data_IF_620055519271
#
_entry.id   IF_620055519271
#
_cell.length_a   1.000
_cell.length_b   1.000
_cell.length_c   1.000
_cell.angle_alpha   90.00
_cell.angle_beta   90.00
_cell.angle_gamma   90.00
#
_symmetry.space_group_name_H-M   'P 1'
#
loop_
_entity.id
_entity.type
_entity.pdbx_description
1 polymer ?
#
# COMPACT_ATOMS: atom_id res chain seq x y z
N UNK A 1 14.14 -7.44 0.98
CA UNK A 1 13.31 -8.29 2.06
C UNK A 1 11.94 -8.20 3.01
N UNK A 2 11.19 -8.40 2.07
CA UNK A 2 9.89 -8.60 2.34
C UNK A 2 9.73 -9.47 3.50
N UNK A 3 9.24 -8.60 4.64
CA UNK A 3 9.00 -9.24 5.99
C UNK A 3 7.26 -9.60 5.88
N UNK A 4 6.76 -10.49 6.25
CA UNK A 4 5.85 -10.68 6.00
C UNK A 4 4.94 -10.49 7.35
N UNK A 5 3.94 -9.25 7.02
CA UNK A 5 3.37 -8.65 8.11
C UNK A 5 1.88 -9.84 8.90
N UNK A 6 2.47 -10.77 9.85
CA UNK A 6 1.98 -11.63 10.59
C UNK A 6 0.19 -11.09 11.10
N UNK A 7 -0.44 -11.36 9.87
CA UNK A 7 -2.02 -10.83 11.11
C UNK A 7 -2.21 -12.12 11.99
N UNK A 8 -2.08 -12.75 13.21
CA UNK A 8 -2.04 -13.42 14.09
C UNK A 8 -2.78 -12.58 15.26
N UNK A 9 -4.14 -13.24 14.87
CA UNK A 9 -4.71 -12.47 16.16
C UNK A 9 -6.47 -11.93 15.40
N UNK A 10 -7.21 -12.37 14.57
CA UNK A 10 -8.46 -12.11 14.60
C UNK A 10 -8.89 -13.44 14.02
N UNK A 11 -9.76 -13.79 15.44
CA UNK A 11 -10.76 -14.82 15.11
C UNK A 11 -11.44 -15.25 14.34
N UNK A 12 -11.93 -14.36 13.87
CA UNK A 12 -12.43 -13.93 12.19
C UNK A 12 -12.28 -13.89 11.00
N UNK A 13 -11.71 -14.63 10.61
CA UNK A 13 -10.20 -14.54 9.39
C UNK A 13 -11.94 -14.45 8.01
N UNK A 14 -12.58 -13.02 7.65
CA UNK A 14 -12.61 -13.16 6.33
C UNK A 14 -11.41 -13.24 5.91
N UNK A 15 -11.51 -14.41 4.92
CA UNK A 15 -10.77 -15.13 4.34
C UNK A 15 -10.04 -14.18 3.00
N UNK A 16 -8.91 -13.54 2.67
CA UNK A 16 -8.38 -12.77 1.90
C UNK A 16 -9.01 -13.62 0.52
N UNK A 17 -9.64 -13.33 -0.50
CA UNK A 17 -10.28 -14.37 -1.36
C UNK A 17 -9.58 -14.13 -3.03
N UNK A 18 -8.77 -12.91 -2.79
CA UNK A 18 -7.73 -13.02 -3.93
C UNK A 18 -6.91 -11.52 -3.45
N UNK A 19 -5.73 -11.87 -4.28
CA UNK A 19 -4.84 -10.79 -4.12
C UNK A 19 -3.98 -10.66 -5.61
N UNK A 20 -4.19 -8.52 -5.57
CA UNK A 20 -4.38 -7.89 -7.31
C UNK A 20 -2.78 -7.38 -6.95
N UNK A 21 -1.95 -7.48 -7.77
CA UNK A 21 -0.67 -6.39 -7.60
C UNK A 21 -0.48 -5.81 -9.13
N UNK A 22 -0.63 -4.66 -8.88
CA UNK A 22 -0.86 -3.49 -9.74
C UNK A 22 0.44 -2.53 -10.25
N UNK A 23 0.55 -2.46 -11.19
CA UNK A 23 1.72 -1.24 -11.50
C UNK A 23 1.70 -0.72 -12.88
N UNK A 24 2.00 0.32 -13.29
CA UNK A 24 1.97 0.95 -14.50
C UNK A 24 3.55 -0.05 -15.43
N UNK A 25 4.42 -0.07 -15.17
CA UNK A 25 5.28 -0.94 -15.30
C UNK A 25 5.48 -2.52 -15.75
N UNK A 26 5.26 -3.28 -16.94
CA UNK A 26 5.04 -4.29 -16.95
C UNK A 26 6.54 -5.02 -16.34
N UNK A 27 7.75 -4.86 -16.74
CA UNK A 27 8.97 -5.59 -16.05
C UNK A 27 8.72 -5.65 -14.66
N UNK A 28 8.02 -4.58 -13.85
CA UNK A 28 8.05 -4.77 -12.48
C UNK A 28 6.88 -5.51 -11.92
N UNK A 29 6.07 -6.16 -13.09
CA UNK A 29 4.66 -6.91 -12.74
C UNK A 29 5.18 -8.32 -12.92
N UNK A 30 6.35 -8.36 -13.90
CA UNK A 30 6.93 -9.61 -14.12
C UNK A 30 8.12 -10.27 -13.17
N UNK A 31 8.56 -9.33 -12.46
CA UNK A 31 9.20 -9.41 -11.52
C UNK A 31 8.71 -10.05 -10.26
N UNK A 32 7.29 -8.79 -9.75
CA UNK A 32 6.54 -9.45 -8.66
C UNK A 32 6.02 -11.06 -8.82
N UNK A 33 5.63 -11.21 -10.34
CA UNK A 33 4.98 -12.57 -10.54
C UNK A 33 6.50 -13.78 -10.35
N UNK A 34 7.58 -13.35 -10.72
CA UNK A 34 8.66 -14.50 -10.20
C UNK A 34 8.79 -14.51 -9.12
N UNK A 35 9.17 -13.09 -8.44
CA UNK A 35 9.19 -13.45 -6.73
C UNK A 35 8.20 -14.19 -6.05
N UNK A 36 7.14 -13.92 -6.51
CA UNK A 36 5.19 -14.40 -5.34
C UNK A 36 5.62 -16.27 -6.01
N UNK A 37 5.78 -16.39 -7.06
CA UNK A 37 6.47 -17.84 -7.26
C UNK A 37 7.45 -18.39 -6.63
N UNK A 38 8.77 -17.92 -6.61
CA UNK A 38 9.21 -18.70 -5.34
C UNK A 38 8.89 -18.67 -3.86
N UNK A 39 7.75 -17.52 -3.59
CA UNK A 39 7.34 -18.05 -2.01
C UNK A 39 6.58 -18.73 -1.77
N UNK A 40 5.08 -18.72 -3.02
CA UNK A 40 4.12 -19.76 -2.75
C UNK A 40 4.09 -21.44 -2.79
N UNK A 41 5.08 -21.87 -2.84
CA UNK A 41 5.71 -23.30 -2.66
C UNK A 41 5.03 -24.07 -1.22
N UNK A 42 5.07 -23.64 0.23
CA UNK A 42 5.18 -23.82 1.48
C UNK A 42 4.19 -23.18 2.09
N UNK A 43 3.93 -21.83 1.59
CA UNK A 43 2.98 -20.78 2.51
C UNK A 43 1.28 -20.29 2.00
N UNK A 44 0.97 -20.28 2.47
CA UNK A 44 -0.71 -19.85 2.75
C UNK A 44 -1.10 -18.64 1.42
N UNK A 45 -0.34 -18.14 0.77
CA UNK A 45 -0.46 -17.59 -0.32
C UNK A 45 -0.56 -18.61 -1.33
N UNK A 46 -0.20 -19.53 -1.33
CA UNK A 46 -0.36 -20.71 -2.74
C UNK A 46 -2.23 -21.06 -2.65
N UNK A 47 -2.72 -20.44 -1.70
CA UNK A 47 -4.42 -21.00 -2.16
C UNK A 47 -5.09 -19.79 -2.23
N UNK A 48 -4.39 -18.74 -2.72
CA UNK A 48 -5.18 -17.61 -2.52
C UNK A 48 -4.76 -17.23 -4.08
N UNK A 49 -5.79 -17.12 -5.24
CA UNK A 49 -5.68 -16.10 -6.72
C UNK A 49 -5.23 -15.30 -6.45
N UNK A 50 -3.80 -15.05 -7.55
CA UNK A 50 -3.01 -14.00 -7.42
C UNK A 50 -3.07 -13.28 -9.09
N UNK A 51 -3.25 -12.02 -9.08
CA UNK A 51 -3.34 -11.66 -10.29
C UNK A 51 -2.52 -10.07 -10.89
N UNK A 52 -2.04 -10.47 -11.73
CA UNK A 52 -0.58 -9.31 -11.95
C UNK A 52 -1.60 -8.03 -13.26
N UNK A 53 -1.69 -6.78 -12.76
CA UNK A 53 -2.17 -6.04 -13.54
C UNK A 53 -1.78 -4.61 -13.89
N UNK A 54 -1.89 -4.58 -15.53
CA UNK A 54 -1.05 -3.13 -15.51
C UNK A 54 -2.27 -1.98 -15.41
N UNK A 55 -1.86 -1.14 -14.49
CA UNK A 55 -2.98 -0.27 -14.49
C UNK A 55 -1.93 1.20 -13.71
N UNK A 56 -2.74 2.13 -14.25
CA UNK A 56 -2.24 3.76 -12.91
C UNK A 56 -2.88 3.83 -11.90
N UNK A 57 -2.41 3.61 -11.03
CA UNK A 57 -2.25 3.85 -9.83
C UNK A 57 -3.15 5.27 -9.68
N UNK A 58 -3.36 6.25 -10.06
CA UNK A 58 -4.19 7.44 -10.60
C UNK A 58 -5.59 7.55 -11.03
N UNK A 59 -5.93 6.39 -11.68
CA UNK A 59 -7.07 5.81 -12.32
C UNK A 59 -7.20 4.73 -12.21
N UNK A 60 -7.77 4.04 -10.80
CA UNK A 60 -7.86 2.61 -10.33
C UNK A 60 -9.15 2.36 -11.17
N UNK A 61 -8.93 0.82 -11.76
CA UNK A 61 -10.45 0.49 -12.39
C UNK A 61 -10.52 -0.73 -11.62
N UNK A 62 -10.27 -1.72 -10.86
CA UNK A 62 -10.47 -2.69 -9.91
C UNK A 62 -10.53 -2.64 -8.54
N UNK A 63 -11.90 -2.20 -8.30
CA UNK A 63 -12.39 -2.10 -6.72
C UNK A 63 -13.59 -3.35 -6.80
N UNK A 64 -13.45 -3.72 -5.76
CA UNK A 64 -14.57 -4.50 -5.21
C UNK A 64 -14.85 -4.22 -4.24
N UNK A 65 -16.12 -4.65 -3.43
CA UNK A 65 -16.27 -4.39 -1.83
C UNK A 65 -15.05 -5.25 -0.59
N UNK A 66 -14.80 -4.07 -0.18
CA UNK A 66 -14.01 -5.06 0.65
C UNK A 66 -12.47 -5.02 0.69
N UNK A 67 -12.19 -4.17 -0.30
CA UNK A 67 -10.97 -4.10 -0.54
C UNK A 67 -10.07 -3.14 0.36
N UNK A 68 -8.48 -3.82 0.58
CA UNK A 68 -7.50 -3.75 1.32
C UNK A 68 -6.56 -3.00 0.02
N UNK A 69 -6.38 -1.53 0.12
CA UNK A 69 -5.08 -0.78 -0.55
C UNK A 69 -3.97 -0.97 0.30
N UNK A 70 -2.69 -1.40 -0.38
CA UNK A 70 -1.45 -1.16 0.08
C UNK A 70 -0.62 -0.69 -1.00
N UNK A 71 -0.07 -0.07 -0.72
CA UNK A 71 1.21 0.60 -1.33
C UNK A 71 2.56 0.70 -0.61
N UNK A 72 3.46 0.61 -1.13
CA UNK A 72 4.77 0.08 -0.73
C UNK A 72 5.67 0.99 -1.91
N UNK A 73 6.62 1.70 -1.13
CA UNK A 73 7.41 2.71 -1.98
C UNK A 73 6.97 2.88 -3.44
N UNK A 74 5.63 3.77 -3.14
CA UNK A 74 4.95 4.60 -4.58
C UNK A 74 4.79 5.90 -4.46
N UNK A 75 3.93 6.16 -3.38
CA UNK A 75 3.39 7.69 -3.12
C UNK A 75 4.58 8.61 -3.03
N UNK A 76 6.19 8.17 -2.78
CA UNK A 76 7.47 9.40 -3.10
C UNK A 76 7.52 9.91 -4.52
N UNK A 77 7.23 8.68 -5.48
CA UNK A 77 7.42 8.98 -6.85
C UNK A 77 5.98 10.60 -7.70
N UNK A 78 5.29 10.85 -6.40
CA UNK A 78 4.24 11.69 -7.29
C UNK A 78 4.36 13.12 -6.41
N UNK A 79 3.50 14.01 -7.21
CA UNK A 79 3.86 15.40 -6.41
C UNK A 79 2.03 15.45 -5.66
N UNK A 80 2.69 16.70 -4.74
CA UNK A 80 0.99 16.65 -3.77
C UNK A 80 0.09 16.64 -4.35
N UNK A 81 -0.12 17.16 -5.58
CA UNK A 81 -1.59 16.69 -5.96
C UNK A 81 -2.07 15.53 -6.43
N UNK A 82 -1.01 14.83 -6.81
CA UNK A 82 -1.57 13.69 -7.46
C UNK A 82 -1.38 12.18 -6.11
N UNK A 83 -0.36 12.42 -4.93
CA UNK A 83 -0.52 11.98 -2.96
C UNK A 83 -2.25 12.36 -2.94
N UNK A 84 -2.39 13.25 -2.76
CA UNK A 84 -3.63 13.99 -2.33
C UNK A 84 -4.90 13.26 -3.34
N UNK A 85 -4.38 13.36 -4.54
CA UNK A 85 -5.76 12.23 -5.37
C UNK A 85 -5.79 11.28 -5.30
N UNK A 86 -4.38 10.59 -5.16
CA UNK A 86 -4.31 8.78 -5.43
C UNK A 86 -5.45 8.27 -3.98
N UNK A 87 -4.94 9.03 -2.46
CA UNK A 87 -5.56 8.78 -1.28
C UNK A 87 -6.81 8.64 -1.15
N UNK A 88 -6.83 10.21 -2.09
CA UNK A 88 -8.64 10.21 -1.95
C UNK A 88 -9.50 9.34 -3.12
N UNK A 89 -9.54 8.94 -4.21
CA UNK A 89 -9.70 7.80 -4.85
C UNK A 89 -9.98 6.51 -4.21
N UNK A 90 -8.74 6.11 -2.96
CA UNK A 90 -9.04 5.35 -2.35
C UNK A 90 -9.95 5.20 -1.02
N UNK A 91 -10.44 6.40 -0.96
CA UNK A 91 -11.14 7.14 0.44
C UNK A 91 -12.77 6.44 -0.19
N UNK A 92 -12.73 5.67 -0.39
CA UNK A 92 -14.12 5.27 -1.10
C UNK A 92 -15.45 3.84 -0.28
N UNK A 93 -16.51 4.21 -0.69
CA UNK A 93 -17.15 2.67 0.05
C UNK A 93 -16.77 1.42 0.27
N UNK A 94 -16.04 1.03 -1.43
CA UNK A 94 -15.34 -0.24 -1.26
C UNK A 94 -14.12 -0.63 -0.52
N UNK A 95 -13.31 0.52 -0.54
CA UNK A 95 -12.38 0.51 0.17
C UNK A 95 -11.94 0.47 1.63
N UNK A 96 -12.38 -0.81 2.53
CA UNK A 96 -12.14 -0.78 4.25
C UNK A 96 -10.47 -0.03 4.61
N UNK A 97 -9.59 -0.48 4.35
CA UNK A 97 -8.62 0.21 4.77
C UNK A 97 -7.05 0.40 4.00
N UNK A 98 -6.80 1.27 3.72
CA UNK A 98 -5.67 1.99 3.28
C UNK A 98 -3.99 1.65 3.88
N UNK A 99 -3.03 1.24 3.48
CA UNK A 99 -1.89 0.89 4.14
C UNK A 99 -0.79 1.70 3.24
N UNK A 100 0.28 2.93 3.29
CA UNK A 100 0.87 3.66 2.86
C UNK A 100 2.20 3.77 3.78
N UNK A 101 3.30 2.95 2.90
CA UNK A 101 4.61 2.97 3.36
C UNK A 101 5.57 3.96 2.63
N UNK A 102 6.11 4.62 3.09
CA UNK A 102 7.22 5.66 2.47
C UNK A 102 8.52 5.77 3.28
N UNK A 103 9.47 6.68 2.30
CA UNK A 103 10.68 6.88 2.88
C UNK A 103 10.37 8.29 3.67
N UNK A 104 11.25 8.72 4.93
CA UNK A 104 11.80 9.70 5.08
C UNK A 104 12.94 10.65 5.16
N UNK A 105 12.76 11.70 5.17
CA UNK A 105 14.13 12.70 5.20
C UNK A 105 15.06 11.79 6.31
N UNK A 106 14.93 11.13 6.67
CA UNK A 106 15.96 10.59 7.50
C UNK A 106 16.58 9.52 6.43
N UNK A 107 16.10 9.40 5.53
CA UNK A 107 17.36 8.23 4.35
C UNK A 107 18.39 9.47 4.33
N UNK A 108 19.85 9.17 3.83
CA UNK A 108 20.86 10.13 3.37
C UNK A 108 20.50 10.66 2.08
N UNK A 109 20.15 9.83 1.04
CA UNK A 109 19.59 9.91 -0.34
C UNK A 109 18.57 8.99 -0.99
N UNK A 110 18.11 9.16 -1.65
CA UNK A 110 16.95 8.09 -2.66
C UNK A 110 17.54 7.20 -3.24
N UNK A 111 16.83 5.97 -2.70
CA UNK A 111 17.48 4.75 -3.70
C UNK A 111 17.73 4.83 -5.11
N UNK A 112 16.48 5.20 -6.07
CA UNK A 112 16.70 5.48 -6.84
C UNK A 112 16.30 6.68 -7.90
N UNK A 113 16.78 7.83 -6.89
CA UNK A 113 16.87 9.09 -7.23
C UNK A 113 15.94 10.13 -7.61
N UNK A 114 14.61 9.70 -7.44
CA UNK A 114 13.32 10.17 -7.99
C UNK A 114 12.71 10.04 -6.47
N UNK A 115 12.94 9.54 -5.35
CA UNK A 115 11.92 9.84 -4.49
C UNK A 115 12.03 10.79 -3.57
N UNK A 116 10.97 11.78 -3.48
CA UNK A 116 10.74 12.62 -2.46
C UNK A 116 11.40 12.13 -0.58
N UNK A 117 12.04 12.15 -0.57
CA UNK A 117 12.71 12.10 0.95
C UNK A 117 12.01 13.27 1.64
N UNK A 118 10.18 12.95 2.23
CA UNK A 118 9.63 14.40 2.89
C UNK A 118 9.80 14.05 4.34
N UNK A 119 9.89 15.52 5.26
CA UNK A 119 9.72 15.06 6.98
C UNK A 119 8.51 14.49 6.99
N UNK A 120 8.33 13.77 8.05
CA UNK A 120 7.30 13.12 8.87
C UNK A 120 6.29 14.01 8.73
N UNK A 121 6.21 15.11 9.42
CA UNK A 121 4.84 15.84 9.03
C UNK A 121 4.36 16.65 8.19
N UNK A 122 5.46 16.58 7.30
CA UNK A 122 4.71 16.18 5.89
C UNK A 122 3.71 15.63 5.05
N UNK A 123 4.25 14.21 5.54
CA UNK A 123 3.64 13.32 5.14
C UNK A 123 2.02 13.10 5.72
N UNK A 124 2.13 13.40 7.26
CA UNK A 124 1.27 13.04 7.95
C UNK A 124 -0.28 14.55 7.41
N UNK A 125 0.95 15.35 7.23
CA UNK A 125 0.04 16.57 6.87
C UNK A 125 -0.99 16.51 5.26
N UNK A 126 -0.22 15.66 4.08
CA UNK A 126 -0.58 15.28 3.17
C UNK A 126 -1.45 14.31 2.98
N UNK A 127 -1.17 13.34 3.35
CA UNK A 127 -1.83 11.91 3.42
C UNK A 127 -3.19 11.80 4.40
N UNK A 128 -3.09 12.94 5.40
CA UNK A 128 -3.97 12.73 6.81
C UNK A 128 -4.32 11.29 7.58
N UNK A 129 -3.19 11.10 7.57
CA UNK A 129 -3.99 8.92 8.30
C UNK A 129 -4.61 9.12 9.41
N UNK A 130 -5.34 8.26 9.88
CA UNK A 130 -5.86 7.67 11.00
C UNK A 130 -5.01 7.46 11.95
N UNK A 131 -3.98 6.53 11.86
CA UNK A 131 -2.72 6.13 12.67
C UNK A 131 -1.51 5.92 11.29
N UNK A 132 -0.48 6.20 12.45
CA UNK A 132 0.96 5.99 11.87
C UNK A 132 2.21 5.27 12.76
N UNK A 133 3.09 4.88 11.94
CA UNK A 133 3.78 3.66 12.82
C UNK A 133 5.53 4.34 11.64
N UNK A 134 6.65 4.64 12.70
CA UNK A 134 7.52 4.69 12.52
C UNK A 134 8.28 3.41 12.49
N UNK A 135 9.06 3.37 11.95
CA UNK A 135 10.62 2.12 11.99
C UNK A 135 11.55 2.43 11.09
N UNK A 136 12.88 1.74 11.82
CA UNK A 136 13.88 2.20 11.44
C UNK A 136 14.61 3.48 11.60
N UNK A 137 14.59 3.56 12.80
CA UNK A 137 14.91 5.25 13.24
C UNK A 137 14.40 6.25 13.00
N UNK A 138 13.16 6.11 12.82
CA UNK A 138 12.29 6.93 11.85
C UNK A 138 12.86 6.91 10.63
N UNK A 139 13.37 6.40 9.39
CA UNK A 139 13.69 6.13 8.13
C UNK A 139 12.20 5.84 7.73
N UNK A 140 11.37 4.51 7.93
CA UNK A 140 10.48 4.52 7.66
C UNK A 140 8.91 4.94 7.92
N UNK A 141 8.14 5.40 7.11
CA UNK A 141 6.70 5.61 7.94
C UNK A 141 5.55 4.96 6.71
N UNK A 142 4.86 4.13 8.14
CA UNK A 142 3.67 3.80 7.70
C UNK A 142 2.67 4.44 8.04
N UNK A 143 1.63 4.45 6.94
CA UNK A 143 0.31 5.32 7.28
C UNK A 143 -0.96 4.60 6.81
N UNK A 144 -1.82 4.73 8.09
CA UNK A 144 -2.77 3.72 7.81
C UNK A 144 -4.35 5.21 7.91
N UNK A 145 -5.66 4.68 6.89
CA UNK A 145 -6.56 5.23 6.77
C UNK A 145 -7.87 3.95 6.81
N UNK A 146 -8.87 4.08 7.59
CA UNK A 146 -9.70 3.34 8.17
C UNK A 146 -11.07 4.02 7.28
N UNK A 147 -11.87 3.06 7.10
CA UNK A 147 -13.50 3.58 6.39
C UNK A 147 -13.85 4.60 7.52
N UNK A 148 -14.04 5.53 7.51
CA UNK A 148 -14.78 6.50 8.35
C UNK A 148 -16.05 5.66 8.49
N UNK A 149 -16.14 5.05 9.92
CA UNK A 149 -17.39 4.50 10.40
C UNK A 149 -18.88 5.77 10.06
N UNK A 150 -19.80 5.33 9.23
CA UNK A 150 -20.78 6.21 9.12
C UNK A 150 -21.32 6.95 10.05
N UNK A 151 -20.88 8.40 10.17
CA UNK A 151 -21.58 8.86 11.41
C UNK A 151 -23.07 8.76 11.59
N UNK A 152 -23.63 8.04 12.49
CA UNK A 152 -25.19 7.75 13.08
C UNK A 152 -25.82 8.92 13.08
N UNK A 153 -26.50 9.57 12.28
CA UNK A 153 -27.25 10.69 12.49
C UNK A 153 -28.55 10.34 13.26
#
# INVERSE_FOLDING_TARGET
MFNSFGLTGVSDTKKISKVIFSDINIPMLELCYKNTLSISTDNYLGKVPLFYVKENICEPKFFESSTVVVTHGVLEHFSDTDITRIVSTYNNDKVLFQAHYVPTCQYASPSFGDERLLPIDYWITLVKPDYYLLDNDGKDLYMFKTKSAPTRR
#
